data_IF_469138685083
#
_entry.id   IF_469138685083
#
_cell.length_a   1.000
_cell.length_b   1.000
_cell.length_c   1.000
_cell.angle_alpha   90.00
_cell.angle_beta   90.00
_cell.angle_gamma   90.00
#
_symmetry.space_group_name_H-M   'P 1'
#
loop_
_entity.id
_entity.type
_entity.pdbx_description
1 polymer ?
#
# COMPACT_ATOMS: atom_id res chain seq x y z
N UNK A 1 18.11 11.64 12.64
CA UNK A 1 17.19 10.63 11.58
C UNK A 1 16.15 10.44 12.79
N UNK A 2 16.84 9.48 14.08
CA UNK A 2 16.39 8.43 14.91
C UNK A 2 14.80 9.31 15.40
N UNK A 3 15.39 10.24 16.38
CA UNK A 3 14.71 11.30 17.10
C UNK A 3 13.26 11.77 16.16
N UNK A 4 13.12 11.91 14.49
CA UNK A 4 12.38 12.75 13.71
C UNK A 4 11.82 11.67 13.51
N UNK A 5 12.15 10.87 13.04
CA UNK A 5 11.03 9.34 12.96
C UNK A 5 10.09 8.60 14.10
N UNK A 6 11.11 8.94 15.40
CA UNK A 6 9.92 8.10 16.31
C UNK A 6 8.83 9.66 17.01
N UNK A 7 8.92 10.69 16.47
CA UNK A 7 7.96 11.77 16.65
C UNK A 7 6.78 12.19 15.32
N UNK A 8 6.91 11.11 14.22
CA UNK A 8 6.01 10.46 13.52
C UNK A 8 4.61 9.56 13.74
N UNK A 9 5.11 8.95 14.65
CA UNK A 9 4.56 7.82 15.59
C UNK A 9 4.09 7.92 16.98
N UNK A 10 4.24 9.22 17.22
CA UNK A 10 3.95 9.22 18.67
C UNK A 10 2.52 9.21 19.38
N UNK A 11 2.08 7.94 19.53
CA UNK A 11 1.24 8.06 20.74
C UNK A 11 0.96 6.11 20.33
N UNK A 12 1.01 5.21 21.09
CA UNK A 12 0.05 4.10 21.27
C UNK A 12 -0.17 3.32 22.30
N UNK A 13 -1.73 2.78 22.76
CA UNK A 13 -1.35 1.58 23.36
C UNK A 13 -1.02 0.48 22.55
N UNK A 14 -0.05 -0.90 23.43
CA UNK A 14 0.44 -2.03 22.95
C UNK A 14 1.23 -2.48 21.56
N UNK A 15 -0.44 -2.58 20.89
CA UNK A 15 0.41 -3.46 19.26
C UNK A 15 1.09 -2.42 18.69
N UNK A 16 0.64 -1.45 18.38
CA UNK A 16 0.94 -0.24 17.12
C UNK A 16 2.61 0.25 17.56
N UNK A 17 2.91 0.24 19.27
CA UNK A 17 4.07 0.34 19.51
C UNK A 17 5.18 -0.74 19.22
N UNK A 18 4.65 -1.74 19.32
CA UNK A 18 5.77 -2.93 18.64
C UNK A 18 5.76 -3.09 17.12
N UNK A 19 4.91 -2.52 16.81
CA UNK A 19 4.99 -2.42 14.87
C UNK A 19 5.99 -0.90 14.33
N UNK A 20 5.75 0.26 15.22
CA UNK A 20 6.62 1.00 15.26
C UNK A 20 8.03 0.83 15.43
N UNK A 21 8.28 0.45 16.97
CA UNK A 21 9.44 0.09 17.03
C UNK A 21 10.37 -1.15 15.81
N UNK A 22 9.76 -1.80 15.40
CA UNK A 22 10.12 -2.88 14.29
C UNK A 22 10.39 -2.17 12.87
N UNK A 23 9.39 -1.25 13.29
CA UNK A 23 9.59 -0.24 11.32
C UNK A 23 10.78 0.31 12.03
N UNK A 24 10.69 1.29 12.75
CA UNK A 24 12.43 2.21 13.06
C UNK A 24 13.12 1.36 13.33
N UNK A 25 13.51 -0.13 13.34
CA UNK A 25 14.65 -0.77 13.47
C UNK A 25 14.85 -1.05 11.89
N UNK A 26 13.99 -1.37 11.12
CA UNK A 26 14.21 -1.78 9.55
C UNK A 26 14.71 -0.48 8.99
N UNK A 27 14.31 0.84 9.13
CA UNK A 27 14.77 1.80 9.02
C UNK A 27 16.20 2.27 8.78
N UNK A 28 17.01 1.65 10.47
CA UNK A 28 17.53 2.36 10.82
C UNK A 28 18.86 1.00 10.41
N UNK A 29 18.68 -0.24 10.22
CA UNK A 29 19.20 -1.01 9.77
C UNK A 29 19.51 -1.01 8.25
N UNK A 30 18.72 -0.89 7.49
CA UNK A 30 18.59 -0.66 5.92
C UNK A 30 19.59 0.18 5.43
N UNK A 31 19.70 1.66 6.32
CA UNK A 31 20.60 2.63 5.93
C UNK A 31 21.54 2.18 5.33
N UNK A 32 22.11 1.05 5.59
CA UNK A 32 23.66 0.79 5.00
C UNK A 32 23.60 -0.18 3.23
N UNK A 33 22.23 -0.63 2.85
CA UNK A 33 22.11 -1.64 2.22
C UNK A 33 21.40 -0.98 1.06
N UNK A 34 20.11 -0.44 1.28
CA UNK A 34 18.77 -0.67 0.92
C UNK A 34 17.96 0.39 0.76
N UNK A 35 18.02 1.55 -0.31
CA UNK A 35 16.64 2.23 0.13
C UNK A 35 15.26 1.82 -0.19
N UNK A 36 14.36 1.92 -0.14
CA UNK A 36 12.84 1.19 0.04
C UNK A 36 12.49 2.83 -0.94
N UNK A 37 11.78 2.41 -2.12
CA UNK A 37 10.97 3.68 -2.78
C UNK A 37 9.75 3.58 -2.65
N UNK A 38 9.14 4.90 -2.80
CA UNK A 38 7.82 5.42 -2.36
C UNK A 38 6.55 4.56 -3.26
N UNK A 39 7.07 3.65 -4.35
CA UNK A 39 6.22 2.80 -5.28
C UNK A 39 5.74 1.57 -4.39
N UNK A 40 6.50 1.05 -3.52
CA UNK A 40 6.08 0.21 -2.61
C UNK A 40 5.35 0.44 -1.40
N UNK A 41 5.10 1.62 -1.58
CA UNK A 41 3.87 2.02 -0.24
C UNK A 41 3.01 2.61 -0.91
N UNK A 42 2.73 3.13 -2.08
CA UNK A 42 1.33 4.02 -2.62
C UNK A 42 0.19 2.62 -2.41
N UNK A 43 -0.79 3.58 -2.29
CA UNK A 43 -2.08 2.84 -2.74
C UNK A 43 -2.48 2.59 -4.36
N UNK A 44 -2.57 2.15 -5.14
CA UNK A 44 -3.67 2.38 -6.81
C UNK A 44 -4.28 3.25 -6.37
N UNK A 45 -4.67 4.09 -7.43
CA UNK A 45 -5.60 5.42 -7.54
C UNK A 45 -7.07 4.58 -8.34
N UNK A 46 -7.01 3.24 -8.39
CA UNK A 46 -8.21 2.99 -9.10
C UNK A 46 -8.88 2.12 -7.35
N UNK A 47 -8.82 2.11 -6.55
CA UNK A 47 -8.78 1.71 -5.52
C UNK A 47 -8.85 2.56 -4.12
N UNK A 48 -8.83 3.88 -4.74
CA UNK A 48 -9.20 5.31 -4.46
C UNK A 48 -10.41 5.85 -4.16
N UNK A 49 -11.70 6.30 -3.37
CA UNK A 49 -12.39 6.95 -3.78
C UNK A 49 -12.52 8.56 -4.04
N UNK A 50 -13.25 8.92 -5.17
CA UNK A 50 -13.32 10.26 -6.16
C UNK A 50 -14.58 11.01 -5.74
N UNK A 51 -13.91 12.12 -5.31
CA UNK A 51 -15.57 13.58 -5.47
C UNK A 51 -14.66 14.54 -7.06
N UNK A 52 -16.11 14.36 -7.88
CA UNK A 52 -15.94 15.15 -8.92
C UNK A 52 -16.25 16.82 -8.31
N UNK A 53 -15.11 17.54 -8.38
CA UNK A 53 -15.55 18.94 -8.26
C UNK A 53 -16.53 20.36 -8.82
N UNK A 54 -17.12 19.26 -10.04
CA UNK A 54 -18.12 19.81 -10.66
C UNK A 54 -19.67 19.73 -10.09
N UNK A 55 -19.28 18.58 -9.66
CA UNK A 55 -20.58 17.58 -9.12
C UNK A 55 -20.80 17.91 -7.63
N UNK A 56 -20.22 18.88 -7.07
CA UNK A 56 -20.62 18.67 -5.52
C UNK A 56 -21.65 18.99 -4.80
N UNK A 57 -23.25 18.16 -4.43
CA UNK A 57 -23.82 18.38 -3.76
C UNK A 57 -24.46 17.77 -2.42
N UNK A 58 -24.74 18.60 -1.69
CA UNK A 58 -24.53 18.01 -0.50
C UNK A 58 -25.55 16.71 0.16
N UNK A 59 -26.40 15.91 -1.27
CA UNK A 59 -27.11 14.97 -0.61
C UNK A 59 -26.34 13.95 -1.67
N UNK A 60 -25.63 14.27 -2.48
CA UNK A 60 -24.53 13.26 -3.23
C UNK A 60 -23.76 13.12 -2.40
N UNK A 61 -23.40 14.03 -1.55
CA UNK A 61 -21.92 13.35 -0.90
C UNK A 61 -22.71 12.68 0.30
N UNK A 62 -23.78 13.04 0.62
CA UNK A 62 -24.02 12.11 1.93
C UNK A 62 -24.89 10.61 1.78
N UNK A 63 -24.86 10.39 0.82
CA UNK A 63 -24.95 9.11 0.00
C UNK A 63 -23.18 8.77 -0.52
N UNK A 64 -22.33 9.12 -1.14
CA UNK A 64 -21.51 8.95 -0.94
C UNK A 64 -20.35 8.25 0.32
N UNK A 65 -20.60 9.44 1.33
CA UNK A 65 -20.25 9.07 2.73
C UNK A 65 -20.83 7.33 3.64
N UNK A 66 -22.58 7.07 3.04
CA UNK A 66 -22.84 6.39 3.31
C UNK A 66 -22.65 4.68 2.57
N UNK A 67 -22.14 4.63 1.14
CA UNK A 67 -21.38 4.04 0.49
C UNK A 67 -20.64 3.32 0.05
N UNK A 68 -19.48 4.24 0.45
CA UNK A 68 -18.19 4.08 0.02
C UNK A 68 -17.14 4.87 0.76
N UNK A 69 -17.57 4.39 2.59
CA UNK A 69 -16.70 4.77 3.07
C UNK A 69 -15.13 4.90 3.30
N UNK A 70 -14.81 5.96 3.57
CA UNK A 70 -13.25 5.82 3.30
C UNK A 70 -12.51 7.31 4.35
N UNK A 71 -11.38 7.19 4.37
CA UNK A 71 -10.13 8.50 5.18
C UNK A 71 -10.13 9.63 4.66
N UNK A 72 -9.97 9.37 3.35
CA UNK A 72 -9.89 10.56 2.63
C UNK A 72 -10.79 10.29 1.08
N UNK A 73 -10.94 11.20 0.48
CA UNK A 73 -11.06 10.84 -0.93
C UNK A 73 -10.64 12.21 -1.84
N UNK A 74 -9.96 11.32 -2.91
CA UNK A 74 -9.10 12.42 -4.00
C UNK A 74 -10.41 13.33 -4.88
N UNK A 75 -10.06 14.44 -4.38
CA UNK A 75 -10.69 15.59 -5.20
C UNK A 75 -10.08 15.52 -6.72
N UNK A 76 -11.44 15.44 -7.78
CA UNK A 76 -10.83 15.86 -9.71
C UNK A 76 -11.57 16.80 -9.98
N UNK A 77 -10.99 17.32 -11.06
CA UNK A 77 -11.79 17.97 -12.39
C UNK A 77 -11.50 18.00 -13.49
N UNK A 78 -12.54 17.37 -14.08
CA UNK A 78 -12.71 16.83 -15.80
C UNK A 78 -12.10 15.48 -15.70
N UNK A 79 -11.29 15.06 -15.40
CA UNK A 79 -10.54 13.76 -15.40
C UNK A 79 -10.24 13.10 -14.07
N UNK A 80 -9.73 12.02 -13.34
CA UNK A 80 -9.81 11.51 -12.25
C UNK A 80 -8.12 11.33 -12.25
N UNK A 81 -7.38 11.71 -13.44
CA UNK A 81 -6.20 11.90 -13.63
C UNK A 81 -5.54 13.19 -13.49
N UNK A 82 -6.67 14.63 -13.13
CA UNK A 82 -6.33 15.91 -12.76
C UNK A 82 -7.21 15.98 -11.40
N UNK A 83 -5.97 15.15 -10.72
CA UNK A 83 -6.39 15.55 -8.87
C UNK A 83 -5.76 16.52 -9.06
N UNK A 84 -7.09 17.46 -8.03
CA UNK A 84 -6.82 18.99 -7.76
C UNK A 84 -7.00 19.29 -6.38
N UNK A 85 -7.40 18.34 -5.27
CA UNK A 85 -7.37 17.87 -3.91
C UNK A 85 -7.31 16.73 -3.34
N UNK A 86 -7.20 16.97 -1.77
CA UNK A 86 -7.66 15.57 -0.89
C UNK A 86 -8.68 16.27 0.04
N UNK A 87 -10.02 15.58 0.00
CA UNK A 87 -10.65 15.51 1.69
C UNK A 87 -10.35 14.66 2.12
N UNK A 88 -10.76 14.98 3.57
CA UNK A 88 -10.49 14.19 4.48
C UNK A 88 -11.89 13.88 5.07
N UNK A 89 -12.22 12.73 5.38
CA UNK A 89 -13.86 12.20 5.97
C UNK A 89 -14.35 13.02 7.12
N UNK A 90 -13.53 13.82 7.82
CA UNK A 90 -13.69 14.71 8.91
C UNK A 90 -14.06 16.05 8.25
N UNK A 91 -13.10 16.76 7.22
CA UNK A 91 -13.66 17.86 6.52
C UNK A 91 -14.68 17.70 6.36
N UNK A 92 -14.88 16.45 5.43
CA UNK A 92 -16.09 16.01 4.15
C UNK A 92 -17.05 16.34 4.92
N UNK A 93 -17.34 15.44 6.60
CA UNK A 93 -18.11 15.15 7.19
C UNK A 93 -18.63 16.86 7.86
N UNK A 94 -18.08 17.91 8.49
CA UNK A 94 -17.99 19.30 8.61
C UNK A 94 -18.20 20.06 7.42
N UNK A 95 -18.21 20.03 6.36
CA UNK A 95 -18.35 20.37 5.65
C UNK A 95 -20.46 19.88 5.30
N UNK A 96 -20.83 18.92 5.30
CA UNK A 96 -21.84 18.50 5.07
C UNK A 96 -22.53 18.84 6.33
N UNK A 97 -22.18 18.96 7.37
CA UNK A 97 -23.10 19.28 8.49
C UNK A 97 -23.27 20.59 8.95
N UNK A 98 -21.92 21.29 8.51
CA UNK A 98 -21.66 22.63 9.32
C UNK A 98 -22.17 23.78 8.34
N UNK A 99 -22.64 23.36 7.16
CA UNK A 99 -23.08 24.38 5.77
C UNK A 99 -24.32 25.28 6.12
N UNK A 100 -24.37 26.26 6.92
CA UNK A 100 -25.24 27.36 6.78
C UNK A 100 -24.87 28.67 5.98
N UNK A 101 -24.02 28.36 5.35
CA UNK A 101 -23.56 29.52 4.51
C UNK A 101 -23.18 28.72 2.75
N UNK A 102 -23.65 29.58 1.92
CA UNK A 102 -23.82 29.07 0.61
C UNK A 102 -22.42 29.24 0.03
N UNK A 103 -21.27 29.43 0.89
CA UNK A 103 -20.39 29.66 -0.03
C UNK A 103 -19.66 27.75 -0.61
N UNK A 104 -19.56 27.89 -1.63
CA UNK A 104 -18.72 26.49 -2.27
C UNK A 104 -17.68 25.99 -2.20
N UNK A 105 -16.66 27.44 -1.14
CA UNK A 105 -15.67 26.55 -0.93
C UNK A 105 -15.27 25.71 0.38
N UNK A 106 -14.60 24.56 -0.21
CA UNK A 106 -14.52 23.13 0.65
C UNK A 106 -12.91 23.58 0.62
N UNK A 107 -12.63 23.19 2.36
CA UNK A 107 -11.36 22.78 2.75
C UNK A 107 -11.10 21.67 2.06
N UNK A 108 -9.56 21.98 1.58
CA UNK A 108 -8.54 21.11 0.82
C UNK A 108 -7.63 20.18 2.06
N UNK A 109 -7.15 19.07 1.78
CA UNK A 109 -6.08 18.86 2.71
C UNK A 109 -4.54 19.35 1.60
N UNK A 110 -3.67 20.16 2.42
CA UNK A 110 -2.28 20.05 1.19
C UNK A 110 -1.68 18.65 1.54
N UNK A 111 -1.10 18.83 0.08
CA UNK A 111 -0.18 17.49 -0.73
C UNK A 111 0.44 17.96 -1.40
N UNK A 112 1.47 16.81 -2.21
CA UNK A 112 2.49 16.96 -2.90
C UNK A 112 2.40 15.82 -3.85
N UNK A 113 3.11 16.68 -5.17
CA UNK A 113 3.35 15.48 -6.23
C UNK A 113 5.03 15.18 -5.97
N UNK A 114 5.00 13.81 -5.63
CA UNK A 114 6.42 13.08 -5.82
C UNK A 114 6.49 12.15 -6.72
N UNK A 115 8.13 12.13 -7.32
CA UNK A 115 8.60 10.71 -8.34
C UNK A 115 8.08 9.87 -7.83
N UNK A 116 7.34 8.74 -7.93
CA UNK A 116 7.44 7.24 -7.30
C UNK A 116 8.56 6.22 -7.24
N UNK A 117 9.63 6.83 -7.26
CA UNK A 117 10.97 6.11 -7.22
C UNK A 117 11.96 7.29 -6.29
N UNK A 118 10.69 7.96 -5.38
CA UNK A 118 11.55 8.35 -5.08
C UNK A 118 11.92 7.95 -3.54
N UNK A 119 13.08 8.60 -2.76
CA UNK A 119 13.78 7.23 -1.30
C UNK A 119 12.62 7.68 -0.36
N UNK A 120 11.96 6.94 0.20
CA UNK A 120 10.99 7.04 1.28
C UNK A 120 11.36 7.96 2.54
N UNK A 121 12.64 7.75 2.66
CA UNK A 121 12.89 8.53 4.03
C UNK A 121 12.99 10.05 3.53
N UNK A 122 13.15 10.60 1.95
CA UNK A 122 13.41 11.71 1.95
C UNK A 122 11.82 12.01 1.71
N UNK A 123 11.26 11.08 1.43
CA UNK A 123 9.61 12.22 1.56
C UNK A 123 9.10 11.85 2.54
N UNK A 124 9.54 10.96 3.70
CA UNK A 124 8.96 11.17 4.98
C UNK A 124 9.34 12.32 5.70
N UNK A 125 10.64 12.61 5.69
CA UNK A 125 11.44 13.85 5.66
C UNK A 125 10.84 15.05 5.27
N UNK A 126 10.18 15.15 3.49
CA UNK A 126 9.36 16.35 3.34
C UNK A 126 8.13 16.22 4.05
N UNK A 127 7.17 15.29 4.23
CA UNK A 127 6.33 15.00 4.95
C UNK A 127 6.13 15.70 6.15
N UNK A 128 7.45 15.22 6.71
CA UNK A 128 7.44 16.07 8.36
C UNK A 128 7.61 18.01 7.90
N UNK A 129 8.67 18.17 7.31
CA UNK A 129 9.04 19.36 6.99
C UNK A 129 7.64 20.61 6.71
N UNK A 130 7.13 19.92 5.71
CA UNK A 130 6.44 21.09 4.53
C UNK A 130 4.84 20.83 5.60
N UNK A 131 4.83 19.78 6.95
CA UNK A 131 3.75 19.28 7.75
C UNK A 131 2.42 18.90 6.58
N UNK A 132 2.92 17.93 6.02
CA UNK A 132 1.84 17.32 5.01
C UNK A 132 1.69 15.94 5.08
N UNK A 133 0.29 15.48 4.95
CA UNK A 133 -0.14 14.33 5.17
C UNK A 133 -0.39 13.27 4.32
N UNK A 134 -0.15 13.71 2.93
CA UNK A 134 -0.68 13.29 1.67
C UNK A 134 -0.03 13.30 0.95
N UNK A 135 0.47 12.21 -0.19
CA UNK A 135 1.72 12.70 -1.48
C UNK A 135 0.67 11.88 -2.78
N UNK A 136 1.06 12.45 -3.87
CA UNK A 136 0.30 11.98 -4.91
C UNK A 136 1.71 11.36 -5.69
N UNK A 137 2.12 10.03 -5.72
CA UNK A 137 3.06 9.21 -6.70
C UNK A 137 2.53 10.00 -8.19
N UNK A 138 3.90 10.59 -8.79
CA UNK A 138 3.58 10.50 -10.39
C UNK A 138 5.15 9.76 -10.88
N UNK A 139 4.83 10.03 -12.10
CA UNK A 139 5.35 9.13 -13.43
C UNK A 139 6.05 10.30 -13.99
N UNK A 140 7.69 10.04 -14.88
CA UNK A 140 8.42 10.84 -15.26
C UNK A 140 7.61 11.78 -16.21
N UNK A 141 6.21 11.45 -16.25
CA UNK A 141 5.49 12.59 -17.71
C UNK A 141 4.51 12.83 -16.73
N UNK A 142 4.47 13.24 -15.36
CA UNK A 142 3.67 13.91 -14.35
C UNK A 142 2.23 13.23 -13.80
N UNK A 143 2.18 12.07 -14.63
CA UNK A 143 0.89 11.74 -14.68
C UNK A 143 0.27 10.82 -13.24
N UNK A 144 -0.24 11.45 -12.47
CA UNK A 144 -0.48 10.12 -11.32
C UNK A 144 -0.74 9.00 -11.33
N UNK A 145 -0.23 8.18 -10.55
CA UNK A 145 0.43 6.70 -10.20
C UNK A 145 -0.41 5.94 -8.87
N UNK A 146 -0.17 6.90 -8.19
CA UNK A 146 -0.54 6.50 -6.84
C UNK A 146 -0.89 7.20 -5.39
N UNK A 147 -1.55 6.97 -4.41
CA UNK A 147 -1.83 7.46 -3.32
C UNK A 147 -0.88 7.23 -2.18
N UNK A 148 -0.43 7.90 -1.46
CA UNK A 148 0.66 7.48 -0.43
C UNK A 148 0.22 8.70 1.05
N UNK A 149 -0.05 8.09 2.18
CA UNK A 149 -0.07 8.64 3.72
C UNK A 149 0.74 7.78 4.27
N UNK A 150 1.66 8.63 5.42
CA UNK A 150 2.24 8.11 6.06
C UNK A 150 2.07 6.67 7.27
N UNK A 151 0.37 6.62 7.23
CA UNK A 151 -0.06 5.37 7.48
C UNK A 151 0.19 3.88 6.75
N UNK A 152 0.48 4.00 5.58
CA UNK A 152 0.40 3.32 4.34
C UNK A 152 1.95 2.49 4.51
N UNK A 153 3.18 2.86 5.38
CA UNK A 153 4.27 2.67 5.64
C UNK A 153 3.67 1.55 6.95
N UNK A 154 2.88 1.91 7.52
CA UNK A 154 2.42 0.94 8.71
C UNK A 154 1.57 -0.24 8.87
N UNK A 155 1.17 -0.01 7.29
CA UNK A 155 0.12 -1.13 6.97
C UNK A 155 0.98 -2.00 6.01
N UNK A 156 1.52 -1.65 5.76
CA UNK A 156 2.79 -2.69 4.55
C UNK A 156 3.85 -3.33 5.32
N UNK A 157 4.57 -2.36 6.23
CA UNK A 157 5.44 -3.27 7.53
C UNK A 157 4.81 -4.22 8.48
N UNK A 158 3.37 -4.21 9.05
CA UNK A 158 2.51 -5.21 9.41
C UNK A 158 2.05 -6.22 8.99
N UNK A 159 1.85 -5.78 7.91
CA UNK A 159 1.53 -7.09 6.84
C UNK A 159 2.87 -7.97 6.81
N UNK A 160 3.84 -7.59 6.34
CA UNK A 160 5.19 -8.27 6.08
C UNK A 160 5.64 -9.05 7.63
N UNK A 161 5.32 -7.96 8.76
CA UNK A 161 5.57 -8.52 10.37
C UNK A 161 4.65 -9.94 10.70
N UNK A 162 2.94 -9.37 10.39
CA UNK A 162 2.31 -10.75 10.52
C UNK A 162 2.82 -11.98 9.46
N UNK A 163 3.07 -12.00 9.05
CA UNK A 163 3.55 -12.88 7.61
C UNK A 163 4.66 -13.80 7.78
N UNK A 164 6.02 -13.15 8.22
CA UNK A 164 6.63 -13.47 9.13
C UNK A 164 6.82 -14.59 10.16
N UNK A 165 5.82 -14.09 10.88
CA UNK A 165 5.17 -14.58 12.34
C UNK A 165 4.64 -15.63 12.23
N UNK A 166 3.79 -15.92 11.15
CA UNK A 166 2.89 -17.08 10.29
C UNK A 166 3.54 -18.18 9.74
N UNK A 167 4.97 -17.63 9.27
CA UNK A 167 5.76 -19.15 8.93
C UNK A 167 6.73 -19.06 9.72
N UNK A 168 6.35 -19.36 11.21
CA UNK A 168 7.17 -20.37 12.17
C UNK A 168 6.36 -21.68 12.01
N UNK A 169 5.28 -21.53 11.35
CA UNK A 169 4.42 -23.16 11.86
C UNK A 169 4.54 -23.86 10.40
N UNK A 170 5.74 -23.68 9.42
CA UNK A 170 6.37 -24.60 8.25
C UNK A 170 5.40 -24.36 6.79
N UNK A 171 3.81 -24.32 7.32
CA UNK A 171 2.60 -24.08 6.56
C UNK A 171 2.34 -22.73 6.58
N UNK A 172 2.08 -21.58 5.69
CA UNK A 172 0.76 -21.06 5.37
C UNK A 172 0.33 -20.33 4.46
N UNK A 173 -0.81 -20.29 4.63
CA UNK A 173 -2.26 -19.85 3.52
C UNK A 173 -1.63 -18.57 3.38
N UNK A 174 -1.81 -17.79 2.26
CA UNK A 174 -1.56 -16.22 2.05
C UNK A 174 -2.35 -15.94 0.73
N UNK A 175 -2.97 -14.81 0.67
CA UNK A 175 -3.52 -14.56 -0.76
C UNK A 175 -2.16 -14.68 -1.87
N UNK A 176 -3.01 -14.62 -2.79
CA UNK A 176 -2.20 -14.48 -4.13
C UNK A 176 -1.68 -13.00 -4.59
N UNK A 177 -2.51 -12.07 -3.94
CA UNK A 177 -2.02 -10.37 -3.81
C UNK A 177 -1.28 -10.18 -3.31
N UNK A 178 -0.18 -11.32 -2.25
CA UNK A 178 0.71 -11.06 -1.19
C UNK A 178 2.34 -10.28 -1.92
N UNK A 179 2.50 -9.48 -1.31
CA UNK A 179 3.57 -9.07 -2.11
C UNK A 179 5.07 -9.68 -2.08
N UNK A 180 5.90 -10.13 -2.89
CA UNK A 180 6.87 -10.83 -2.99
C UNK A 180 8.03 -10.47 -2.08
N UNK A 181 8.18 -9.14 -2.07
CA UNK A 181 8.96 -8.87 -0.87
C UNK A 181 8.50 -8.92 0.62
N UNK A 182 7.10 -9.19 0.60
CA UNK A 182 6.39 -9.86 2.47
C UNK A 182 7.32 -11.11 2.40
N UNK A 183 7.34 -11.61 1.39
CA UNK A 183 8.25 -13.45 1.62
C UNK A 183 9.03 -13.81 2.12
N UNK A 184 9.77 -14.13 3.45
CA UNK A 184 10.82 -14.15 4.26
C UNK A 184 11.82 -14.90 3.62
N UNK A 185 11.25 -15.84 2.42
CA UNK A 185 12.43 -17.22 1.78
C UNK A 185 12.91 -16.06 0.48
N UNK A 186 14.01 -15.99 0.67
CA UNK A 186 14.74 -15.53 -0.22
C UNK A 186 14.77 -16.65 -1.75
N UNK A 187 14.33 -16.32 -2.92
CA UNK A 187 13.66 -17.26 -3.91
C UNK A 187 14.86 -16.16 -5.02
N UNK A 188 15.81 -16.33 -6.13
CA UNK A 188 16.50 -15.91 -6.80
C UNK A 188 15.56 -15.17 -8.09
N UNK A 189 14.44 -15.81 -8.27
CA UNK A 189 14.06 -15.59 -9.19
C UNK A 189 13.13 -14.24 -8.59
N UNK A 190 12.41 -13.97 -7.73
CA UNK A 190 11.96 -12.36 -7.11
C UNK A 190 12.86 -11.61 -7.87
N UNK A 191 13.76 -11.37 -8.07
CA UNK A 191 14.56 -10.07 -8.26
C UNK A 191 14.12 -9.72 -9.87
N UNK A 192 14.36 -10.63 -10.82
CA UNK A 192 13.82 -11.20 -12.26
C UNK A 192 12.58 -10.56 -12.08
N UNK A 193 11.40 -11.39 -11.15
CA UNK A 193 9.95 -11.02 -10.98
C UNK A 193 9.91 -9.53 -11.42
N UNK A 194 10.89 -8.71 -9.70
CA UNK A 194 10.39 -7.22 -9.90
C UNK A 194 11.06 -6.46 -10.76
N UNK A 195 12.33 -6.86 -11.28
CA UNK A 195 12.99 -6.67 -12.67
C UNK A 195 12.06 -5.72 -14.13
N UNK A 196 10.43 -6.99 -14.07
CA UNK A 196 9.56 -7.17 -14.84
C UNK A 196 8.45 -6.28 -14.15
N UNK A 197 8.41 -5.58 -13.00
CA UNK A 197 7.21 -5.16 -12.74
C UNK A 197 6.06 -6.03 -12.05
N UNK A 198 6.63 -7.36 -11.75
CA UNK A 198 5.85 -8.51 -11.26
C UNK A 198 6.17 -8.13 -9.79
N UNK A 199 4.77 -8.06 -8.98
CA UNK A 199 5.20 -7.44 -7.47
C UNK A 199 4.54 -8.49 -6.47
N UNK A 200 3.47 -9.92 -6.68
CA UNK A 200 2.83 -10.26 -6.02
C UNK A 200 2.60 -11.91 -6.24
N UNK A 201 2.77 -12.53 -5.20
CA UNK A 201 3.35 -14.11 -5.80
C UNK A 201 2.59 -15.12 -6.18
N UNK A 202 1.42 -14.61 -6.50
CA UNK A 202 -0.30 -15.20 -7.77
C UNK A 202 1.38 -14.38 -9.29
N UNK A 203 0.94 -13.29 -9.19
CA UNK A 203 1.24 -12.84 -10.33
C UNK A 203 3.43 -13.69 -11.04
N UNK A 204 4.08 -13.81 -9.91
CA UNK A 204 5.65 -14.36 -9.52
C UNK A 204 4.97 -15.84 -10.29
N UNK A 205 3.86 -16.52 -9.55
CA UNK A 205 3.57 -17.97 -9.81
C UNK A 205 3.38 -18.53 -10.98
N UNK A 206 2.40 -17.57 -11.61
CA UNK A 206 2.02 -17.70 -13.17
C UNK A 206 3.04 -16.78 -14.15
N UNK A 207 3.85 -16.23 -13.86
CA UNK A 207 5.41 -15.67 -14.55
C UNK A 207 6.21 -17.10 -14.55
N UNK A 208 6.27 -17.52 -13.65
CA UNK A 208 7.49 -19.19 -13.71
C UNK A 208 6.56 -20.46 -14.33
N UNK A 209 5.71 -20.52 -14.03
CA UNK A 209 4.88 -21.54 -15.30
C UNK A 209 4.59 -21.46 -16.23
N UNK A 210 4.39 -19.64 -16.69
CA UNK A 210 3.67 -19.41 -17.80
C UNK A 210 2.29 -19.71 -18.45
N UNK A 211 1.62 -19.54 -17.43
CA UNK A 211 0.31 -19.57 -16.84
C UNK A 211 -0.49 -19.19 -15.55
N UNK A 212 -1.97 -19.70 -16.02
CA UNK A 212 -2.43 -18.95 -13.97
C UNK A 212 -2.42 -20.17 -13.64
N UNK A 213 -1.70 -20.47 -12.72
CA UNK A 213 -2.17 -22.00 -12.11
C UNK A 213 -3.21 -22.77 -11.48
N UNK A 214 -3.91 -23.84 -11.63
CA UNK A 214 -5.10 -24.54 -11.55
C UNK A 214 -4.98 -24.68 -9.94
N UNK A 215 -6.47 -24.73 -9.39
CA UNK A 215 -6.55 -25.06 -8.22
C UNK A 215 -6.51 -26.68 -7.91
N UNK A 216 -5.99 -26.88 -6.68
CA UNK A 216 -4.96 -28.02 -6.26
C UNK A 216 -3.39 -28.63 -7.16
N UNK A 217 -3.39 -27.37 -8.16
CA UNK A 217 -1.60 -27.37 -8.58
C UNK A 217 -0.73 -27.33 -7.51
N UNK A 218 -0.25 -28.41 -7.78
CA UNK A 218 1.37 -28.16 -6.49
C UNK A 218 2.90 -27.49 -7.85
N UNK A 219 3.34 -26.65 -7.05
CA UNK A 219 4.37 -25.37 -7.49
C UNK A 219 5.57 -25.45 -6.46
N UNK A 220 7.19 -26.70 -7.28
CA UNK A 220 8.29 -26.66 -6.36
C UNK A 220 9.26 -25.65 -6.96
N UNK A 221 9.68 -24.76 -6.21
CA UNK A 221 10.64 -23.29 -6.56
C UNK A 221 11.83 -23.76 -5.15
N UNK A 222 12.94 -24.22 -5.39
CA UNK A 222 13.97 -24.26 -4.54
C UNK A 222 13.12 -25.40 -3.28
N UNK A 223 13.47 -24.59 -2.29
CA UNK A 223 12.86 -25.53 -0.88
C UNK A 223 11.17 -24.93 -0.49
N UNK A 224 10.56 -24.71 -1.16
CA UNK A 224 8.98 -24.03 -1.28
C UNK A 224 8.33 -25.01 -2.14
N UNK A 225 7.04 -25.21 -1.42
CA UNK A 225 6.10 -26.19 -2.06
C UNK A 225 4.64 -25.04 -2.26
N UNK A 226 4.36 -24.37 -2.85
CA UNK A 226 2.84 -23.94 -3.37
C UNK A 226 2.02 -24.96 -4.03
N UNK A 227 0.97 -24.92 -3.39
CA UNK A 227 -0.46 -25.30 -3.21
C UNK A 227 -0.86 -24.67 -3.51
N UNK A 228 -2.05 -24.26 -4.79
CA UNK A 228 -2.91 -23.50 -5.56
C UNK A 228 -3.95 -24.04 -4.81
N UNK A 229 -4.74 -22.92 -3.64
CA UNK A 229 -6.00 -23.18 -3.35
C UNK A 229 -7.34 -22.99 -3.76
N UNK A 230 -7.11 -21.57 -3.80
CA UNK A 230 -8.16 -21.18 -4.75
C UNK A 230 -7.50 -20.30 -5.93
N UNK A 231 -7.94 -20.35 -7.17
CA UNK A 231 -7.57 -19.46 -8.80
C UNK A 231 -8.86 -19.46 -9.32
N UNK A 232 -8.90 -18.74 -10.21
CA UNK A 232 -9.87 -18.15 -11.63
C UNK A 232 -8.80 -18.17 -12.47
N UNK A 233 -9.17 -18.02 -14.10
CA UNK A 233 -8.72 -17.59 -15.06
C UNK A 233 -8.22 -16.64 -15.63
N UNK A 234 -7.89 -15.86 -14.89
CA UNK A 234 -6.92 -14.62 -14.70
C UNK A 234 -6.01 -14.39 -13.59
N UNK A 235 -6.57 -14.70 -12.39
CA UNK A 235 -5.51 -14.82 -10.82
C UNK A 235 -5.53 -16.06 -9.96
N UNK A 236 -4.68 -16.03 -9.25
CA UNK A 236 -4.90 -17.11 -7.88
C UNK A 236 -4.93 -16.24 -7.09
N UNK A 237 -6.03 -16.28 -6.23
CA UNK A 237 -6.69 -16.09 -5.19
C UNK A 237 -5.74 -16.42 -3.69
N UNK A 238 -5.80 -17.56 -3.60
CA UNK A 238 -4.98 -18.35 -2.10
C UNK A 238 -4.53 -19.56 -2.54
N UNK A 239 -3.34 -19.51 -1.67
CA UNK A 239 -1.50 -20.20 -2.28
C UNK A 239 -1.46 -20.31 -0.44
N UNK A 240 -1.23 -22.20 -0.34
CA UNK A 240 -0.55 -22.86 0.68
C UNK A 240 0.75 -22.54 0.38
N UNK A 241 1.92 -21.81 1.10
CA UNK A 241 3.20 -22.02 1.07
C UNK A 241 3.57 -23.21 2.19
N UNK A 242 4.08 -24.14 1.92
CA UNK A 242 5.38 -24.42 3.03
C UNK A 242 6.86 -25.04 2.39
N UNK A 243 7.69 -25.25 3.48
CA UNK A 243 9.27 -25.24 3.86
C UNK A 243 9.10 -26.99 3.11
N UNK A 244 9.55 -27.50 2.48
CA UNK A 244 10.21 -28.51 1.86
C UNK A 244 10.99 -29.15 2.86
N UNK A 245 11.20 -30.34 3.99
CA UNK A 245 12.19 -30.39 4.61
C UNK A 245 13.14 -31.57 3.79
N UNK A 246 13.87 -30.91 3.27
CA UNK A 246 15.36 -32.06 2.81
C UNK A 246 15.38 -33.13 3.69
N UNK A 247 14.90 -34.76 3.90
CA UNK A 247 15.20 -35.59 4.46
C UNK A 247 17.38 -35.95 4.14
N UNK A 248 17.60 -34.88 4.55
CA UNK A 248 18.82 -35.51 4.03
C UNK A 248 20.08 -35.76 5.96
#
# INVERSE_FOLDING_TARGET
>A
MHKKLINLFRKPKNHISYIIEKIINIFTKSSKDSSYMLNSFITSLKDMNYINYKDIDINNLKKKIYYEISSCYLLYEDSIENIIGIITYQDLVNYIFNNKSKNKTFKTSKFLFLPYMADINDVLQQMLTEEIKFIIAIDTRGNPLGFFEKYNIINYFEKSILLQEKFKDNTVKISGGTLIEHIPWKILEFQVCYKLGIRTIGGFLSYYTGYVPSVNEVIKIDNLEFQILEATDRKINLISIKKISNIS
#
